data_IF_081669623765
#
_entry.id   IF_081669623765
#
_cell.length_a   1.000
_cell.length_b   1.000
_cell.length_c   1.000
_cell.angle_alpha   90.00
_cell.angle_beta   90.00
_cell.angle_gamma   90.00
#
_symmetry.space_group_name_H-M   'P 1'
#
loop_
_entity.id
_entity.type
_entity.pdbx_description
1 polymer ?
#
# COMPACT_ATOMS: atom_id res chain seq x y z
N UNK A 1 49.82 -14.16 67.01
CA UNK A 1 49.25 -12.72 67.34
C UNK A 1 49.60 -11.73 66.32
N UNK A 2 48.64 -11.10 65.98
CA UNK A 2 48.21 -9.51 65.27
C UNK A 2 49.46 -9.48 63.96
N UNK A 3 49.44 -9.27 62.74
CA UNK A 3 49.51 -8.56 62.31
C UNK A 3 47.84 -7.23 61.50
N UNK A 4 47.01 -7.03 62.02
CA UNK A 4 46.49 -5.76 61.84
C UNK A 4 46.76 -4.99 60.52
N UNK A 5 46.89 -5.10 59.45
CA UNK A 5 46.95 -4.05 58.34
C UNK A 5 45.68 -3.91 58.16
N UNK A 6 44.47 -3.27 58.75
CA UNK A 6 43.25 -2.40 59.23
C UNK A 6 43.56 -1.36 57.87
N UNK A 7 42.70 -1.61 56.73
CA UNK A 7 42.77 -0.59 55.57
C UNK A 7 42.75 0.63 56.15
N UNK A 8 43.45 1.75 55.97
CA UNK A 8 43.09 2.93 55.91
C UNK A 8 42.61 3.40 54.87
N UNK A 9 42.05 3.04 53.96
CA UNK A 9 41.95 3.58 52.32
C UNK A 9 40.28 3.53 52.99
N UNK A 10 39.18 2.86 53.97
CA UNK A 10 38.15 3.16 53.81
C UNK A 10 37.58 4.18 55.18
N UNK A 11 38.01 5.26 55.82
CA UNK A 11 38.18 6.14 56.50
C UNK A 11 37.43 7.40 56.13
N UNK A 12 37.28 7.70 55.17
CA UNK A 12 37.13 8.85 54.51
C UNK A 12 35.42 8.27 53.70
N UNK A 13 34.65 9.25 53.86
CA UNK A 13 33.74 8.83 53.12
C UNK A 13 33.32 9.41 51.52
N UNK A 14 34.27 10.74 51.11
CA UNK A 14 34.68 10.24 49.73
C UNK A 14 35.26 9.87 49.07
N UNK A 15 36.03 8.88 49.46
CA UNK A 15 37.12 7.71 49.21
C UNK A 15 35.92 6.15 49.22
N UNK A 16 34.97 6.22 50.38
CA UNK A 16 34.41 4.99 50.06
C UNK A 16 33.25 5.28 48.75
N UNK A 17 32.62 6.70 48.17
CA UNK A 17 31.94 6.80 47.18
C UNK A 17 32.82 6.55 45.73
N UNK A 18 34.01 6.99 45.84
CA UNK A 18 34.73 6.93 44.70
C UNK A 18 34.90 5.20 44.65
N UNK A 19 35.11 4.37 45.36
CA UNK A 19 35.35 2.62 45.37
C UNK A 19 33.89 2.40 45.42
N UNK A 20 32.78 2.85 45.49
CA UNK A 20 31.57 2.31 45.37
C UNK A 20 31.15 2.50 43.50
N UNK A 21 31.25 3.71 43.64
CA UNK A 21 31.38 4.16 42.17
C UNK A 21 31.93 3.15 41.29
N UNK A 22 33.00 3.07 41.37
CA UNK A 22 34.39 2.25 40.35
C UNK A 22 33.68 0.37 40.33
N UNK A 23 34.02 -0.01 41.79
CA UNK A 23 32.93 -1.22 41.83
C UNK A 23 31.71 -1.35 40.99
N UNK A 24 30.57 -0.47 41.32
CA UNK A 24 29.34 -0.30 40.29
C UNK A 24 29.56 0.01 39.18
N UNK A 25 30.52 0.36 38.59
CA UNK A 25 30.79 0.45 37.25
C UNK A 25 31.60 -0.72 36.61
N UNK A 26 32.32 -1.59 37.04
CA UNK A 26 32.58 -2.71 36.94
C UNK A 26 31.99 -3.69 36.98
N UNK A 27 30.78 -4.06 37.89
CA UNK A 27 29.68 -4.76 37.69
C UNK A 27 28.66 -4.61 37.22
N UNK A 28 28.58 -3.52 36.60
CA UNK A 28 27.37 -3.46 35.10
C UNK A 28 28.22 -3.95 33.67
N UNK A 29 29.57 -3.30 33.85
CA UNK A 29 30.34 -3.72 32.41
C UNK A 29 30.57 -4.96 32.17
N UNK A 30 30.58 -5.92 33.51
CA UNK A 30 30.40 -7.55 33.49
C UNK A 30 28.95 -8.01 33.25
N UNK A 31 28.03 -7.47 33.94
CA UNK A 31 26.58 -8.03 33.38
C UNK A 31 26.34 -7.71 31.95
N UNK A 32 26.44 -6.30 31.57
CA UNK A 32 26.50 -6.04 29.72
C UNK A 32 27.26 -6.92 28.92
N UNK A 33 28.50 -7.31 29.85
CA UNK A 33 29.81 -8.29 28.60
C UNK A 33 28.72 -9.86 28.74
N UNK A 34 28.41 -9.86 29.81
CA UNK A 34 28.08 -11.69 30.04
C UNK A 34 26.55 -11.69 29.39
N UNK A 35 25.45 -10.77 29.37
CA UNK A 35 24.46 -10.48 28.64
C UNK A 35 24.34 -10.55 27.10
N UNK A 36 25.66 -9.78 26.47
CA UNK A 36 25.77 -9.92 25.13
C UNK A 36 26.67 -11.56 24.58
N UNK A 37 27.34 -11.97 25.65
CA UNK A 37 27.97 -13.44 25.16
C UNK A 37 27.09 -14.40 25.23
N UNK A 38 26.19 -14.66 26.10
CA UNK A 38 24.56 -14.81 25.95
C UNK A 38 24.10 -14.91 24.62
N UNK A 39 23.73 -13.54 24.38
CA UNK A 39 23.07 -13.85 23.28
C UNK A 39 24.04 -14.21 22.00
N UNK A 40 24.68 -14.53 22.18
CA UNK A 40 25.80 -14.52 20.94
C UNK A 40 25.72 -16.53 20.78
N UNK A 41 25.35 -16.84 21.86
CA UNK A 41 25.65 -18.61 22.01
C UNK A 41 24.04 -18.98 22.00
N UNK A 42 23.19 -18.19 21.39
CA UNK A 42 22.42 -19.32 21.15
C UNK A 42 21.74 -18.99 19.50
N UNK A 43 22.75 -19.49 18.41
CA UNK A 43 23.04 -19.62 17.16
C UNK A 43 22.18 -21.45 17.46
N UNK A 44 21.35 -21.37 17.34
CA UNK A 44 20.51 -23.32 17.32
C UNK A 44 21.49 -23.48 15.96
N UNK A 45 22.22 -24.11 16.24
CA UNK A 45 22.62 -25.19 14.78
C UNK A 45 21.63 -26.40 14.86
N UNK A 46 21.24 -25.86 13.58
CA UNK A 46 19.96 -26.53 12.94
C UNK A 46 20.57 -27.59 11.83
N UNK A 47 20.91 -28.55 12.74
CA UNK A 47 21.32 -29.80 12.23
C UNK A 47 20.40 -30.52 11.07
N UNK A 48 20.43 -30.06 9.45
CA UNK A 48 20.13 -30.57 8.54
C UNK A 48 20.81 -31.80 8.21
N UNK A 49 19.92 -33.16 8.05
CA UNK A 49 20.65 -33.92 7.32
C UNK A 49 20.26 -34.16 5.62
N UNK A 50 21.18 -34.10 5.11
CA UNK A 50 20.62 -34.26 3.58
C UNK A 50 20.50 -35.70 3.03
N UNK A 51 19.26 -35.99 2.53
CA UNK A 51 18.79 -37.33 2.21
C UNK A 51 19.29 -37.64 1.02
N UNK A 52 19.71 -36.73 0.27
CA UNK A 52 20.22 -37.09 -1.05
C UNK A 52 20.74 -35.65 -1.83
N UNK A 53 21.87 -35.79 -2.42
CA UNK A 53 22.58 -34.12 -3.17
C UNK A 53 21.84 -34.02 -4.09
N UNK A 54 21.19 -32.38 -4.07
CA UNK A 54 20.65 -31.24 -4.67
C UNK A 54 21.20 -31.65 -6.19
N UNK A 55 20.17 -31.87 -7.49
CA UNK A 55 20.57 -31.40 -8.21
C UNK A 55 21.77 -29.76 -8.70
N UNK A 56 22.83 -29.99 -9.28
CA UNK A 56 23.56 -28.47 -9.10
C UNK A 56 22.66 -28.60 -10.65
N UNK A 57 21.52 -27.59 -10.35
CA UNK A 57 21.20 -26.75 -11.74
C UNK A 57 21.94 -25.37 -12.48
N UNK A 58 23.14 -25.05 -11.83
CA UNK A 58 23.40 -24.21 -11.81
C UNK A 58 24.71 -24.42 -12.59
N UNK A 59 24.86 -24.11 -13.94
CA UNK A 59 26.27 -24.19 -14.16
C UNK A 59 25.97 -22.41 -14.90
N UNK A 60 26.79 -22.38 -14.25
CA UNK A 60 27.62 -20.54 -14.65
C UNK A 60 27.77 -20.62 -16.02
N UNK A 61 26.90 -19.47 -16.57
CA UNK A 61 26.77 -19.12 -17.45
C UNK A 61 25.07 -19.79 -18.71
N UNK A 62 24.64 -20.24 -17.94
CA UNK A 62 22.80 -20.71 -18.07
C UNK A 62 22.36 -19.71 -17.51
N UNK A 63 21.49 -19.02 -18.20
CA UNK A 63 20.26 -18.02 -17.48
C UNK A 63 19.19 -18.45 -16.50
N UNK A 64 19.72 -19.59 -15.39
CA UNK A 64 19.01 -19.66 -14.22
C UNK A 64 19.74 -19.93 -13.05
N UNK A 65 20.54 -18.73 -12.17
CA UNK A 65 21.12 -19.27 -11.20
C UNK A 65 20.03 -19.50 -9.92
N UNK A 66 20.10 -19.94 -8.84
CA UNK A 66 19.49 -19.90 -8.15
C UNK A 66 19.08 -18.75 -7.02
N UNK A 67 17.76 -18.55 -6.43
CA UNK A 67 17.74 -17.40 -6.00
C UNK A 67 18.67 -17.16 -4.69
N UNK A 68 18.57 -18.28 -4.36
CA UNK A 68 19.73 -18.49 -2.84
C UNK A 68 21.41 -17.91 -3.15
N UNK A 69 22.04 -18.27 -4.78
CA UNK A 69 22.98 -17.79 -5.27
C UNK A 69 22.92 -16.30 -5.00
N UNK A 70 22.30 -16.00 -5.92
CA UNK A 70 22.02 -14.88 -6.66
C UNK A 70 22.21 -13.79 -5.46
N UNK A 71 21.86 -13.86 -4.04
CA UNK A 71 21.30 -13.57 -2.78
C UNK A 71 22.41 -13.51 -1.93
N UNK A 72 23.17 -14.57 -2.11
CA UNK A 72 24.64 -14.21 -1.08
C UNK A 72 25.84 -13.55 -1.98
N UNK A 73 25.63 -13.56 -3.60
CA UNK A 73 26.53 -13.09 -4.14
C UNK A 73 25.98 -11.11 -4.15
N UNK A 74 25.22 -10.95 -4.13
CA UNK A 74 24.83 -9.83 -3.53
C UNK A 74 25.32 -9.30 -2.08
N UNK A 75 24.83 -9.62 -1.52
CA UNK A 75 25.53 -9.54 -0.28
C UNK A 75 27.01 -9.52 0.02
N UNK A 76 27.74 -10.33 -1.18
CA UNK A 76 29.04 -9.97 -1.43
C UNK A 76 29.98 -8.98 -2.09
N UNK A 77 29.09 -8.66 -2.87
CA UNK A 77 29.52 -7.52 -3.64
C UNK A 77 29.50 -5.85 -2.15
N UNK A 78 27.85 -6.11 -1.59
CA UNK A 78 28.16 -5.10 -0.60
C UNK A 78 29.07 -5.00 0.16
N UNK A 79 29.23 -6.06 0.52
CA UNK A 79 30.55 -6.04 1.54
C UNK A 79 32.40 -5.68 1.34
N UNK A 80 31.98 -6.08 -0.27
CA UNK A 80 33.55 -5.24 -0.91
C UNK A 80 33.16 -4.13 -1.19
N UNK A 81 31.98 -3.75 -1.97
CA UNK A 81 32.01 -2.28 -2.31
C UNK A 81 32.56 -1.61 -1.04
N UNK A 82 31.94 -1.84 0.21
CA UNK A 82 32.22 -0.98 1.15
C UNK A 82 33.44 -1.29 1.79
N UNK A 83 34.06 -2.16 1.68
CA UNK A 83 35.85 -2.58 1.81
C UNK A 83 37.06 -1.84 1.23
N UNK A 84 36.19 -1.25 -0.10
CA UNK A 84 37.20 -0.56 -0.97
C UNK A 84 36.82 0.94 -0.93
N UNK A 85 35.61 1.42 -0.59
CA UNK A 85 35.13 2.32 0.18
C UNK A 85 36.41 3.06 1.17
N UNK A 86 36.54 2.19 1.89
CA UNK A 86 37.43 1.97 3.45
C UNK A 86 39.02 2.47 2.81
N UNK A 87 39.11 1.54 1.89
CA UNK A 87 40.78 1.80 1.36
C UNK A 87 40.85 2.57 0.75
N UNK A 88 39.86 3.14 -0.17
CA UNK A 88 40.12 4.38 -1.36
C UNK A 88 40.29 3.70 -2.52
N UNK A 89 39.98 2.15 -2.74
CA UNK A 89 40.40 0.99 -3.81
C UNK A 89 39.01 0.83 -4.36
N UNK A 90 38.62 0.52 -5.57
CA UNK A 90 37.79 -0.04 -6.34
C UNK A 90 37.72 -1.62 -6.24
N UNK A 91 36.18 -1.74 -6.28
CA UNK A 91 35.62 -3.42 -6.01
C UNK A 91 34.75 -3.14 -7.41
N UNK A 92 35.07 -4.25 -8.20
CA UNK A 92 34.19 -4.55 -9.46
C UNK A 92 32.94 -5.87 -8.98
N UNK A 93 31.90 -5.29 -8.71
CA UNK A 93 31.02 -6.44 -8.45
C UNK A 93 30.71 -7.57 -9.23
N UNK A 94 30.38 -8.72 -8.49
CA UNK A 94 30.35 -9.91 -9.49
C UNK A 94 28.64 -9.83 -10.08
N UNK A 95 28.21 -9.70 -11.63
CA UNK A 95 26.98 -9.69 -11.12
C UNK A 95 26.14 -11.16 -12.01
N UNK A 96 25.23 -11.55 -11.18
CA UNK A 96 24.61 -12.96 -11.21
C UNK A 96 23.13 -12.94 -11.92
N UNK A 97 22.97 -11.84 -12.71
CA UNK A 97 21.74 -11.69 -13.34
C UNK A 97 22.23 -11.10 -14.85
N UNK A 98 21.59 -11.41 -15.91
CA UNK A 98 21.82 -10.30 -17.30
C UNK A 98 21.16 -9.06 -17.14
N UNK A 99 20.20 -8.83 -16.06
CA UNK A 99 19.16 -8.10 -16.28
C UNK A 99 19.25 -6.95 -14.68
N UNK A 100 20.80 -6.89 -14.32
CA UNK A 100 20.62 -5.72 -12.81
C UNK A 100 21.23 -4.99 -13.65
N UNK A 101 20.28 -3.29 -13.56
CA UNK A 101 20.71 -2.10 -13.32
C UNK A 101 19.99 -1.27 -12.96
N UNK A 102 19.97 -1.53 -10.94
CA UNK A 102 19.70 -0.80 -9.81
C UNK A 102 20.62 0.50 -9.79
N UNK A 103 20.42 1.91 -9.02
CA UNK A 103 21.00 2.58 -8.13
C UNK A 103 21.44 2.19 -7.10
N UNK A 104 23.09 1.92 -6.93
CA UNK A 104 23.86 1.52 -5.46
C UNK A 104 22.96 1.95 -3.89
N UNK A 105 21.61 2.53 -4.24
CA UNK A 105 20.95 2.99 -2.98
C UNK A 105 19.87 2.33 -2.82
N UNK A 106 19.43 1.44 -3.92
CA UNK A 106 18.37 0.62 -3.80
C UNK A 106 18.32 -0.80 -3.32
N UNK A 107 19.88 -0.89 -2.52
CA UNK A 107 20.07 -1.79 -2.05
C UNK A 107 19.80 -1.45 -0.06
N UNK A 108 19.69 -0.14 0.33
CA UNK A 108 19.06 0.15 1.23
C UNK A 108 17.48 -0.16 1.56
N UNK A 109 16.75 -0.23 0.24
CA UNK A 109 15.30 -0.01 1.11
C UNK A 109 14.80 -1.63 0.45
N UNK A 110 15.65 -2.53 -0.08
CA UNK A 110 14.51 -3.90 -0.69
C UNK A 110 14.38 -4.67 0.91
N UNK A 111 14.85 -4.47 1.98
CA UNK A 111 14.84 -5.08 3.34
C UNK A 111 13.16 -5.45 3.27
N UNK A 112 11.92 -4.50 3.20
CA UNK A 112 10.97 -4.38 3.63
C UNK A 112 9.92 -4.65 2.31
N UNK A 113 9.42 -5.06 1.81
CA UNK A 113 8.75 -5.17 1.03
C UNK A 113 8.46 -6.46 0.38
N UNK A 114 6.95 -7.31 0.85
CA UNK A 114 6.55 -8.25 0.43
C UNK A 114 5.81 -8.03 -0.89
N UNK A 115 6.59 -8.87 -1.97
CA UNK A 115 5.78 -9.54 -3.14
C UNK A 115 4.79 -8.39 -3.98
N UNK A 116 5.21 -7.83 -4.65
CA UNK A 116 4.73 -7.29 -5.89
C UNK A 116 4.97 -7.95 -7.04
N UNK A 117 3.63 -8.85 -7.29
CA UNK A 117 3.60 -9.26 -8.90
C UNK A 117 3.37 -8.46 -9.87
N UNK A 118 4.57 -7.55 -10.45
CA UNK A 118 4.39 -6.83 -11.59
C UNK A 118 4.43 -8.17 -12.56
N UNK A 119 3.45 -8.62 -13.62
CA UNK A 119 3.75 -8.74 -14.79
C UNK A 119 3.97 -7.72 -15.53
N UNK A 120 5.13 -8.08 -15.81
CA UNK A 120 6.31 -8.32 -17.26
C UNK A 120 5.55 -8.43 -18.50
N UNK A 121 5.39 -7.01 -19.22
CA UNK A 121 4.23 -7.97 -20.69
C UNK A 121 5.58 -8.93 -20.99
N UNK A 122 5.19 -10.63 -21.58
CA UNK A 122 5.97 -11.13 -21.86
C UNK A 122 6.48 -10.65 -23.28
N UNK A 123 7.67 -10.87 -23.84
CA UNK A 123 8.33 -10.94 -25.24
C UNK A 123 7.26 -10.44 -26.53
N UNK A 124 7.28 -9.66 -27.10
CA UNK A 124 7.22 -8.83 -27.92
C UNK A 124 6.28 -10.21 -28.84
N UNK A 125 4.92 -10.79 -29.06
CA UNK A 125 3.87 -10.93 -29.91
C UNK A 125 2.80 -9.81 -30.60
N UNK A 126 2.80 -8.60 -29.95
CA UNK A 126 2.22 -7.56 -30.65
C UNK A 126 3.60 -6.03 -30.72
N UNK A 127 4.20 -6.30 -31.63
CA UNK A 127 4.97 -4.98 -32.13
C UNK A 127 4.58 -4.91 -33.67
N UNK A 128 3.43 -3.51 -34.23
CA UNK A 128 3.45 -3.51 -34.87
C UNK A 128 4.58 -3.32 -36.36
N UNK A 129 5.64 -3.32 -35.47
CA UNK A 129 6.98 -2.52 -36.26
C UNK A 129 7.73 -3.93 -37.47
N UNK A 130 7.36 -4.18 -38.78
CA UNK A 130 7.77 -5.18 -39.45
C UNK A 130 9.77 -4.54 -39.57
N UNK A 131 10.16 -3.36 -39.13
CA UNK A 131 11.00 -2.88 -39.86
C UNK A 131 12.02 -2.80 -37.97
N UNK A 132 12.93 -3.72 -37.67
CA UNK A 132 13.36 -4.31 -36.94
C UNK A 132 15.24 -2.67 -37.37
N UNK A 133 15.30 -1.65 -37.11
CA UNK A 133 16.32 -0.98 -37.47
C UNK A 133 17.53 -1.79 -36.85
N UNK A 134 18.48 -2.62 -38.01
CA UNK A 134 19.27 -3.19 -37.88
C UNK A 134 20.82 -2.22 -37.30
N UNK A 135 21.45 -2.37 -36.46
CA UNK A 135 22.88 -1.83 -36.06
C UNK A 135 22.77 -0.27 -35.80
N UNK A 136 22.49 0.67 -34.95
CA UNK A 136 22.89 1.61 -34.19
C UNK A 136 23.97 1.04 -33.37
N UNK A 137 25.16 1.15 -33.24
CA UNK A 137 26.15 1.30 -32.42
C UNK A 137 26.05 2.68 -31.67
N UNK A 138 26.27 3.00 -30.20
CA UNK A 138 26.21 1.91 -29.91
C UNK A 138 24.24 1.23 -29.77
N UNK A 139 24.48 -0.32 -29.55
CA UNK A 139 23.55 -1.27 -29.32
C UNK A 139 22.48 -0.67 -28.56
N UNK A 140 21.54 -0.37 -29.02
CA UNK A 140 20.02 0.08 -28.17
C UNK A 140 19.44 -1.10 -27.71
N UNK A 141 19.35 -1.98 -27.71
CA UNK A 141 19.36 -3.53 -27.47
C UNK A 141 19.39 -3.19 -25.58
N UNK A 142 20.39 -2.11 -25.26
CA UNK A 142 21.08 -1.81 -23.58
C UNK A 142 20.31 -1.57 -23.07
N UNK A 143 19.02 -0.67 -23.45
CA UNK A 143 18.20 0.12 -22.48
C UNK A 143 18.36 0.98 -21.94
N UNK A 144 20.17 1.48 -21.32
CA UNK A 144 20.65 2.08 -21.17
C UNK A 144 20.36 3.64 -21.38
N UNK A 145 20.16 5.21 -20.11
CA UNK A 145 19.54 6.15 -20.61
C UNK A 145 20.77 6.59 -21.60
N UNK A 146 21.68 6.68 -21.22
CA UNK A 146 22.41 7.63 -22.37
C UNK A 146 22.48 6.87 -23.97
N UNK A 147 22.11 5.80 -23.98
CA UNK A 147 22.18 5.08 -25.37
C UNK A 147 20.44 5.19 -26.10
N UNK A 148 19.31 5.12 -25.26
CA UNK A 148 18.29 5.70 -25.72
C UNK A 148 18.22 7.01 -26.03
N UNK A 149 18.87 8.28 -25.24
CA UNK A 149 18.77 9.16 -25.57
C UNK A 149 19.30 9.96 -26.62
N UNK A 150 20.67 8.67 -27.45
CA UNK A 150 21.29 9.11 -28.52
C UNK A 150 20.53 8.37 -29.47
N UNK A 151 19.87 7.25 -29.37
CA UNK A 151 18.52 6.88 -30.16
C UNK A 151 17.54 7.87 -30.58
N UNK A 152 16.99 8.41 -29.77
CA UNK A 152 16.20 9.42 -29.69
C UNK A 152 16.70 10.88 -30.44
N UNK A 153 18.20 10.94 -30.28
CA UNK A 153 18.54 12.37 -30.96
C UNK A 153 19.00 11.51 -32.85
N UNK A 154 18.81 10.31 -32.52
CA UNK A 154 19.06 9.48 -33.94
C UNK A 154 17.54 9.51 -34.64
N UNK A 155 16.66 10.05 -33.89
CA UNK A 155 15.26 10.08 -34.38
C UNK A 155 14.55 8.37 -34.62
N UNK A 156 15.12 7.93 -33.69
CA UNK A 156 14.60 6.60 -33.23
C UNK A 156 13.54 6.21 -32.96
N UNK A 157 12.40 6.09 -32.64
CA UNK A 157 11.01 6.10 -31.64
C UNK A 157 10.51 5.69 -30.12
N UNK A 158 9.72 6.69 -29.25
CA UNK A 158 10.07 5.10 -28.46
C UNK A 158 8.96 3.56 -28.58
N UNK A 159 8.13 3.68 -29.59
CA UNK A 159 7.94 2.33 -30.21
C UNK A 159 8.60 1.65 -30.62
N UNK A 160 10.06 1.56 -31.23
CA UNK A 160 10.55 0.86 -31.81
C UNK A 160 11.84 0.38 -30.52
N UNK A 161 11.93 1.18 -29.49
CA UNK A 161 12.52 0.51 -28.17
C UNK A 161 11.93 0.17 -27.28
N UNK A 162 10.39 -0.03 -27.06
CA UNK A 162 9.69 -0.81 -26.76
C UNK A 162 9.50 -1.62 -27.12
N UNK A 163 9.19 -2.31 -28.83
CA UNK A 163 9.55 -2.99 -29.08
C UNK A 163 10.60 -4.18 -28.91
N UNK A 164 12.13 -3.34 -28.78
CA UNK A 164 13.51 -4.22 -28.43
C UNK A 164 13.18 -4.28 -26.86
N UNK A 165 12.04 -3.98 -26.02
CA UNK A 165 11.89 -4.75 -24.71
C UNK A 165 12.24 -3.59 -23.76
N UNK A 166 12.93 -2.44 -24.29
CA UNK A 166 13.28 -1.28 -23.16
C UNK A 166 12.05 -0.77 -22.25
N UNK A 167 12.13 -0.59 -20.93
CA UNK A 167 11.50 -0.38 -19.94
C UNK A 167 10.80 1.02 -19.84
N UNK A 168 9.88 1.56 -19.45
CA UNK A 168 9.30 2.63 -19.75
C UNK A 168 9.50 3.33 -18.84
N UNK A 169 10.30 2.98 -17.33
CA UNK A 169 11.21 4.13 -16.65
C UNK A 169 12.53 4.10 -17.50
N UNK A 170 12.39 3.61 -18.09
CA UNK A 170 14.65 3.52 -18.90
C UNK A 170 13.74 4.64 -20.15
N UNK A 171 12.65 5.11 -20.89
CA UNK A 171 12.43 5.74 -21.55
C UNK A 171 12.50 7.23 -20.94
N UNK A 172 11.80 7.29 -19.69
CA UNK A 172 11.24 8.58 -19.29
C UNK A 172 13.00 8.74 -18.73
N UNK A 173 13.90 8.17 -18.65
CA UNK A 173 14.79 8.73 -17.95
C UNK A 173 16.19 9.27 -19.07
N UNK A 174 15.77 8.35 -20.50
CA UNK A 174 16.13 8.87 -21.86
C UNK A 174 15.20 10.65 -22.23
N UNK A 175 14.60 10.78 -21.61
CA UNK A 175 13.72 11.48 -21.97
C UNK A 175 12.56 12.09 -23.20
N UNK A 176 11.77 10.94 -23.04
CA UNK A 176 10.73 10.24 -23.40
C UNK A 176 9.77 11.13 -22.68
N UNK A 177 8.71 11.72 -23.40
CA UNK A 177 7.98 12.45 -22.49
C UNK A 177 6.55 11.75 -22.38
N UNK A 178 5.56 11.81 -21.73
CA UNK A 178 4.29 11.30 -21.48
C UNK A 178 3.29 10.97 -22.59
N UNK A 179 3.77 12.39 -23.71
CA UNK A 179 2.97 12.29 -24.87
C UNK A 179 3.45 11.52 -25.89
N UNK A 180 4.83 11.48 -26.16
CA UNK A 180 6.07 10.30 -27.14
C UNK A 180 5.10 8.79 -26.68
N UNK A 181 4.78 8.70 -25.20
CA UNK A 181 4.97 7.16 -24.65
C UNK A 181 3.22 6.67 -24.97
N UNK A 182 2.75 8.12 -25.05
CA UNK A 182 1.31 8.04 -24.97
C UNK A 182 1.04 7.68 -27.28
N UNK A 183 1.57 8.35 -27.51
CA UNK A 183 1.16 8.31 -28.98
C UNK A 183 2.07 6.48 -29.69
N UNK A 184 2.64 6.13 -28.47
CA UNK A 184 2.61 4.21 -28.56
C UNK A 184 2.05 3.40 -27.99
N UNK A 185 0.56 3.92 -27.38
CA UNK A 185 -0.12 3.11 -27.04
C UNK A 185 -0.18 2.74 -25.40
N UNK A 186 0.61 3.75 -23.99
CA UNK A 186 0.37 3.58 -23.32
C UNK A 186 -0.23 4.32 -22.88
N UNK A 187 -1.15 3.56 -21.88
CA UNK A 187 -2.40 3.75 -21.09
C UNK A 187 -1.94 5.07 -19.55
N UNK A 188 -2.49 5.64 -18.81
CA UNK A 188 -2.35 6.90 -18.35
C UNK A 188 -2.18 5.59 -16.68
N UNK A 189 -2.56 4.56 -16.60
CA UNK A 189 -2.08 3.80 -15.64
C UNK A 189 -0.56 2.81 -15.94
N UNK A 190 -0.51 2.30 -16.68
CA UNK A 190 1.08 2.17 -17.43
C UNK A 190 2.37 3.49 -16.98
N UNK A 191 1.79 4.60 -17.53
CA UNK A 191 2.54 6.03 -17.19
C UNK A 191 3.06 6.43 -15.90
N UNK A 192 1.96 6.31 -15.51
CA UNK A 192 1.75 6.33 -13.86
C UNK A 192 2.57 5.57 -12.73
N UNK A 193 2.85 4.19 -13.33
CA UNK A 193 3.81 2.91 -12.42
C UNK A 193 5.41 3.55 -13.15
N UNK A 194 5.33 4.21 -14.52
CA UNK A 194 6.57 4.29 -14.79
C UNK A 194 6.95 6.14 -14.01
N UNK A 195 6.31 6.41 -13.27
CA UNK A 195 6.72 7.25 -12.24
C UNK A 195 6.55 8.85 -12.87
N UNK A 196 5.77 9.14 -14.26
CA UNK A 196 5.15 9.88 -14.59
C UNK A 196 4.30 10.92 -13.70
N UNK A 197 4.36 12.31 -13.42
CA UNK A 197 3.54 12.94 -12.37
C UNK A 197 1.81 13.06 -12.97
N UNK A 198 1.03 13.25 -12.38
CA UNK A 198 -0.54 13.63 -13.07
C UNK A 198 -0.31 14.82 -13.89
N UNK A 199 0.83 15.96 -13.72
CA UNK A 199 0.47 17.37 -14.59
C UNK A 199 1.40 17.14 -15.85
N UNK A 200 2.43 15.89 -15.97
CA UNK A 200 2.85 14.80 -16.53
C UNK A 200 1.74 14.38 -18.11
N UNK A 201 0.70 13.68 -17.62
CA UNK A 201 -0.13 13.13 -17.98
C UNK A 201 -1.21 13.91 -18.72
N UNK A 202 -1.14 14.75 -18.10
CA UNK A 202 -2.15 15.76 -18.64
C UNK A 202 -2.28 16.64 -19.94
N UNK A 203 -0.67 17.05 -19.65
CA UNK A 203 0.14 17.79 -20.46
C UNK A 203 0.17 16.62 -22.08
N UNK A 204 0.48 15.71 -21.36
CA UNK A 204 0.24 14.25 -22.73
C UNK A 204 -1.13 14.61 -22.91
N UNK A 205 -2.11 15.00 -22.55
CA UNK A 205 -3.39 14.99 -22.91
C UNK A 205 -4.22 14.07 -22.56
N UNK A 206 -3.93 13.41 -21.51
CA UNK A 206 -4.76 12.20 -20.91
C UNK A 206 -6.25 12.94 -20.29
N UNK A 207 -7.44 12.43 -20.45
CA UNK A 207 -8.64 12.94 -20.32
C UNK A 207 -8.90 12.72 -18.46
N UNK A 208 -9.77 12.98 -18.30
CA UNK A 208 -10.27 12.96 -16.54
C UNK A 208 -10.71 11.58 -16.04
N UNK A 209 -11.34 10.59 -17.90
CA UNK A 209 -11.42 9.39 -17.68
C UNK A 209 -10.21 8.36 -17.68
N UNK A 210 -9.04 8.56 -18.76
CA UNK A 210 -8.24 8.19 -18.21
C UNK A 210 -7.51 7.95 -17.00
N UNK A 211 -7.49 9.21 -16.57
CA UNK A 211 -6.87 9.53 -15.40
C UNK A 211 -7.50 8.70 -14.11
N UNK A 212 -9.10 8.91 -14.30
CA UNK A 212 -9.80 8.12 -13.40
C UNK A 212 -9.78 5.96 -13.29
N UNK A 213 -9.47 6.01 -14.60
CA UNK A 213 -9.10 4.16 -15.01
C UNK A 213 -7.74 4.02 -14.52
N UNK A 214 -6.69 4.99 -14.71
CA UNK A 214 -5.13 5.12 -13.98
C UNK A 214 -5.44 5.12 -12.07
N UNK A 215 -6.61 5.04 -11.75
CA UNK A 215 -6.50 5.01 -10.19
C UNK A 215 -6.52 6.49 -9.74
N UNK A 216 -6.53 7.43 -9.92
CA UNK A 216 -6.29 8.86 -9.35
C UNK A 216 -7.66 9.56 -8.85
N UNK A 217 -7.37 10.06 -8.22
CA UNK A 217 -8.86 10.74 -7.30
C UNK A 217 -9.26 11.36 -8.06
N UNK A 218 -10.60 12.11 -7.35
CA UNK A 218 -11.40 13.21 -8.26
C UNK A 218 -10.54 14.67 -7.51
N UNK A 219 -10.25 14.56 -5.97
CA UNK A 219 -8.89 15.30 -5.51
C UNK A 219 -7.88 15.55 -6.43
N UNK A 220 -7.41 14.79 -6.82
CA UNK A 220 -5.59 14.83 -7.59
C UNK A 220 -5.83 15.19 -8.43
N UNK A 221 -7.24 15.44 -9.86
CA UNK A 221 -7.44 15.58 -10.56
C UNK A 221 -7.83 17.17 -10.50
N UNK A 222 -8.73 17.46 -9.28
CA UNK A 222 -9.44 18.56 -9.15
C UNK A 222 -7.68 19.59 -9.34
N UNK A 223 -6.75 19.24 -8.36
CA UNK A 223 -5.24 19.60 -8.17
C UNK A 223 -4.36 19.78 -9.52
N UNK A 224 -4.93 18.78 -10.42
CA UNK A 224 -4.65 18.99 -12.12
C UNK A 224 -5.21 20.43 -12.99
N UNK A 225 -6.06 20.38 -12.20
CA UNK A 225 -6.67 21.97 -13.49
C UNK A 225 -7.94 21.29 -13.94
N UNK A 226 -8.93 20.19 -13.63
CA UNK A 226 -9.83 19.42 -14.04
C UNK A 226 -10.95 20.67 -13.64
N UNK A 227 -12.32 20.50 -14.50
CA UNK A 227 -12.94 21.19 -13.68
C UNK A 227 -14.39 20.23 -13.38
N UNK A 228 -15.20 20.23 -12.21
CA UNK A 228 -16.40 19.56 -11.75
C UNK A 228 -16.88 19.00 -12.65
N UNK A 229 -17.33 19.70 -13.53
CA UNK A 229 -17.90 19.17 -15.06
C UNK A 229 -17.07 17.65 -15.99
N UNK A 230 -16.16 18.06 -15.88
CA UNK A 230 -15.18 17.16 -16.63
C UNK A 230 -15.17 16.21 -15.89
N UNK A 231 -14.84 16.22 -14.46
CA UNK A 231 -14.97 14.60 -13.52
C UNK A 231 -16.37 14.10 -13.49
N UNK A 232 -17.24 14.92 -13.83
CA UNK A 232 -18.34 14.30 -13.48
C UNK A 232 -18.76 13.35 -15.10
N UNK A 233 -18.55 14.30 -16.15
CA UNK A 233 -18.29 13.18 -17.21
C UNK A 233 -17.47 12.30 -17.45
N UNK A 234 -16.38 12.11 -16.69
CA UNK A 234 -15.19 10.82 -16.45
C UNK A 234 -16.05 10.09 -15.38
N UNK A 235 -17.45 10.56 -14.88
CA UNK A 235 -18.45 9.48 -14.16
C UNK A 235 -17.48 9.19 -12.62
N UNK A 236 -17.02 10.44 -12.28
CA UNK A 236 -16.59 10.29 -10.80
C UNK A 236 -18.15 10.32 -10.04
N UNK A 237 -18.30 9.81 -8.95
CA UNK A 237 -19.60 10.42 -8.02
C UNK A 237 -19.43 11.48 -7.61
N UNK A 238 -21.06 12.05 -7.39
CA UNK A 238 -21.08 13.15 -6.90
C UNK A 238 -20.27 13.89 -5.45
N UNK A 239 -20.63 12.75 -5.09
CA UNK A 239 -19.74 12.90 -3.23
C UNK A 239 -18.16 12.79 -3.62
N UNK A 240 -17.67 12.00 -4.78
CA UNK A 240 -15.86 12.06 -4.74
C UNK A 240 -15.71 13.48 -5.17
N UNK A 241 -16.47 14.48 -6.36
CA UNK A 241 -16.22 15.54 -6.78
C UNK A 241 -16.00 16.36 -5.51
N UNK A 242 -17.14 16.42 -4.91
CA UNK A 242 -17.97 17.12 -3.73
C UNK A 242 -16.55 17.28 -2.59
N UNK A 243 -16.22 16.23 -2.25
CA UNK A 243 -14.73 16.04 -1.78
C UNK A 243 -13.37 16.60 -2.36
N UNK A 244 -13.54 16.96 -3.82
CA UNK A 244 -12.26 17.30 -4.32
C UNK A 244 -11.92 18.53 -4.30
N UNK A 245 -12.98 19.27 -3.45
CA UNK A 245 -12.47 20.77 -2.83
C UNK A 245 -13.29 21.99 -4.00
N UNK A 246 -13.99 21.79 -4.91
CA UNK A 246 -14.55 22.42 -5.91
C UNK A 246 -15.91 23.58 -5.09
N UNK A 247 -15.73 24.87 -5.41
CA UNK A 247 -16.63 25.54 -4.55
C UNK A 247 -17.84 25.18 -5.20
N UNK A 248 -19.04 26.00 -4.58
CA UNK A 248 -20.63 25.77 -5.05
C UNK A 248 -20.99 25.79 -6.55
N UNK A 249 -20.72 26.82 -6.91
CA UNK A 249 -20.89 27.89 -7.80
C UNK A 249 -20.32 26.58 -8.97
N UNK A 250 -19.29 25.91 -8.79
CA UNK A 250 -18.40 24.90 -9.79
C UNK A 250 -19.28 23.82 -9.61
N UNK A 251 -19.85 23.29 -8.76
CA UNK A 251 -20.92 22.31 -8.69
C UNK A 251 -22.07 22.53 -8.93
N UNK A 252 -22.29 23.42 -8.88
CA UNK A 252 -23.59 23.99 -9.43
C UNK A 252 -23.59 24.30 -10.82
N UNK A 253 -22.88 24.72 -11.48
CA UNK A 253 -22.31 24.98 -12.66
C UNK A 253 -22.20 23.40 -13.70
N UNK A 254 -21.61 22.39 -12.83
CA UNK A 254 -21.46 21.30 -13.38
C UNK A 254 -22.18 20.57 -13.32
N UNK A 255 -23.97 20.79 -12.53
CA UNK A 255 -25.22 19.73 -12.67
C UNK A 255 -24.68 18.82 -11.12
N UNK A 256 -23.86 18.87 -10.65
CA UNK A 256 -23.29 18.02 -9.42
C UNK A 256 -24.29 19.09 -7.99
N UNK A 257 -25.25 17.93 -7.90
CA UNK A 257 -25.92 18.76 -7.05
C UNK A 257 -25.51 18.22 -5.40
N UNK A 258 -24.56 19.06 -5.05
CA UNK A 258 -23.55 18.94 -3.59
C UNK A 258 -24.43 18.77 -2.17
N UNK A 259 -24.69 17.39 -2.24
CA UNK A 259 -25.43 17.33 -0.43
C UNK A 259 -25.47 18.99 0.37
N UNK A 260 -26.38 19.98 0.06
CA UNK A 260 -26.21 20.64 1.36
C UNK A 260 -26.20 20.13 2.36
N UNK A 261 -25.94 20.73 3.23
CA UNK A 261 -26.32 20.28 5.14
C UNK A 261 -27.70 20.87 4.63
N UNK A 262 -28.23 20.09 4.53
CA UNK A 262 -30.06 20.18 4.15
C UNK A 262 -30.37 20.55 5.45
N UNK A 263 -30.84 21.16 6.18
CA UNK A 263 -31.59 21.55 6.94
C UNK A 263 -32.66 21.21 6.75
N UNK A 264 -33.24 20.76 5.75
CA UNK A 264 -34.52 20.19 5.83
C UNK A 264 -34.81 18.81 5.50
N UNK A 265 -33.62 18.14 5.42
CA UNK A 265 -33.70 16.46 5.56
C UNK A 265 -35.01 15.96 5.27
N UNK A 266 -35.79 16.42 4.35
CA UNK A 266 -37.14 16.16 3.92
C UNK A 266 -37.37 15.12 2.87
N UNK A 267 -38.29 13.98 3.27
CA UNK A 267 -38.32 12.75 2.19
C UNK A 267 -37.94 12.78 0.38
N UNK A 268 -38.59 14.10 0.23
CA UNK A 268 -38.84 14.52 -1.44
C UNK A 268 -37.24 14.55 -2.01
N UNK A 269 -36.01 15.44 -1.12
CA UNK A 269 -34.87 15.85 -1.10
C UNK A 269 -33.54 14.58 -0.95
N UNK A 270 -34.38 14.00 -0.65
CA UNK A 270 -33.44 12.55 0.33
C UNK A 270 -33.94 11.48 -0.87
N UNK A 271 -35.36 11.25 -1.36
CA UNK A 271 -35.60 10.35 -2.39
C UNK A 271 -34.05 11.00 -3.36
N UNK A 272 -34.24 11.75 -3.76
CA UNK A 272 -33.54 12.52 -4.91
C UNK A 272 -32.28 12.63 -4.97
N UNK A 273 -31.82 12.65 -3.28
CA UNK A 273 -30.20 12.01 -3.17
C UNK A 273 -29.89 10.89 -3.37
N UNK A 274 -31.12 9.51 -3.08
CA UNK A 274 -30.85 8.70 -3.35
C UNK A 274 -30.46 7.86 -4.79
N UNK A 275 -31.61 8.23 -5.42
CA UNK A 275 -31.56 8.44 -7.01
C UNK A 275 -30.40 8.41 -7.39
N UNK A 276 -29.71 10.06 -7.40
CA UNK A 276 -28.26 10.34 -7.60
C UNK A 276 -27.12 9.44 -7.18
N UNK A 277 -27.14 8.02 -5.89
CA UNK A 277 -25.90 7.72 -5.54
C UNK A 277 -25.66 8.30 -4.15
N UNK A 278 -26.11 9.08 -3.65
CA UNK A 278 -25.90 9.67 -2.51
C UNK A 278 -26.13 9.05 -1.47
N UNK A 279 -25.01 8.12 -1.11
CA UNK A 279 -25.25 7.28 0.67
C UNK A 279 -25.21 8.07 1.96
N UNK A 280 -26.53 7.30 2.44
CA UNK A 280 -26.95 7.44 3.62
C UNK A 280 -25.96 8.17 5.01
N UNK A 281 -24.62 7.32 4.65
CA UNK A 281 -23.60 7.81 5.11
C UNK A 281 -23.12 9.02 5.09
N UNK A 282 -23.48 9.33 4.10
CA UNK A 282 -23.26 11.18 3.64
C UNK A 282 -24.34 11.86 4.07
N UNK A 283 -25.73 11.69 3.87
CA UNK A 283 -26.97 12.45 4.29
C UNK A 283 -26.48 12.65 6.03
N UNK A 284 -26.15 11.38 6.17
CA UNK A 284 -25.99 11.60 8.16
C UNK A 284 -25.06 12.59 8.44
N UNK A 285 -24.16 12.70 7.81
CA UNK A 285 -22.96 13.73 8.23
C UNK A 285 -23.53 15.14 7.94
N UNK A 286 -24.64 14.84 6.99
CA UNK A 286 -24.97 16.58 6.70
C UNK A 286 -26.02 16.91 7.58
N UNK A 287 -26.11 15.86 8.61
CA UNK A 287 -27.34 16.34 9.82
C UNK A 287 -28.68 15.35 9.76
N UNK A 288 -29.07 14.47 8.88
CA UNK A 288 -30.05 13.86 8.38
C UNK A 288 -30.31 12.53 9.60
N UNK A 289 -31.17 12.37 10.50
CA UNK A 289 -31.42 11.68 10.78
C UNK A 289 -31.84 9.94 10.40
N UNK A 290 -31.97 9.18 11.10
CA UNK A 290 -32.59 7.52 10.67
C UNK A 290 -34.16 8.36 10.46
N UNK A 291 -34.57 8.47 10.79
CA UNK A 291 -36.37 8.04 10.46
C UNK A 291 -36.47 9.06 8.72
N UNK A 292 -35.70 9.95 8.88
CA UNK A 292 -35.70 10.68 7.25
C UNK A 292 -34.88 10.26 6.33
N UNK A 293 -34.11 9.15 6.61
CA UNK A 293 -33.46 8.36 5.81
C UNK A 293 -34.22 6.33 5.55
N UNK A 294 -34.85 6.58 6.45
CA UNK A 294 -35.68 5.48 6.05
C UNK A 294 -37.21 6.03 5.03
N UNK A 295 -38.02 6.80 5.92
CA UNK A 295 -38.74 7.60 4.41
C UNK A 295 -38.25 7.97 3.31
N UNK A 296 -36.61 8.42 3.10
CA UNK A 296 -36.14 8.33 1.67
C UNK A 296 -36.32 7.02 1.59
N UNK A 297 -36.07 5.35 1.94
CA UNK A 297 -36.32 4.07 1.41
C UNK A 297 -34.49 3.55 1.45
N UNK A 298 -34.01 4.24 2.54
CA UNK A 298 -32.49 3.79 2.66
C UNK A 298 -32.93 2.16 3.67
N UNK A 299 -32.17 1.39 2.86
CA UNK A 299 -32.28 -0.11 3.33
C UNK A 299 -31.24 -0.30 4.66
N UNK A 300 -31.72 -1.52 5.58
CA UNK A 300 -31.39 -1.71 6.61
C UNK A 300 -29.64 -1.59 6.24
N UNK A 301 -29.17 -2.23 5.09
CA UNK A 301 -27.83 -2.71 4.72
C UNK A 301 -27.21 -1.00 4.64
N UNK A 302 -28.07 0.13 3.80
CA UNK A 302 -27.85 1.38 3.63
C UNK A 302 -27.00 2.00 5.11
N UNK A 303 -28.41 1.56 5.82
CA UNK A 303 -28.41 2.43 7.16
C UNK A 303 -26.85 2.02 7.83
N UNK A 304 -26.92 0.59 7.95
CA UNK A 304 -25.59 0.09 8.69
C UNK A 304 -24.64 0.31 8.50
N UNK A 305 -24.08 0.57 7.11
CA UNK A 305 -22.91 1.40 6.25
C UNK A 305 -22.87 2.41 6.82
N UNK A 306 -23.55 3.17 6.62
CA UNK A 306 -24.06 5.17 7.90
C UNK A 306 -23.39 4.64 9.24
N UNK A 307 -23.30 3.51 9.33
CA UNK A 307 -22.69 3.77 11.15
C UNK A 307 -24.05 3.68 11.94
N UNK A 308 -25.07 3.44 11.63
CA UNK A 308 -26.16 3.15 12.51
C UNK A 308 -26.28 1.79 13.40
N UNK A 309 -26.88 1.68 14.66
CA UNK A 309 -26.81 0.24 15.18
C UNK A 309 -27.70 -0.06 15.36
N UNK A 310 -27.90 -1.89 15.31
CA UNK A 310 -29.58 -2.53 15.27
C UNK A 310 -30.79 -2.15 16.14
N UNK A 311 -30.17 -1.61 16.98
CA UNK A 311 -30.92 -0.68 18.33
C UNK A 311 -31.68 0.15 17.63
N UNK A 312 -30.87 0.94 17.18
CA UNK A 312 -31.41 2.50 16.03
C UNK A 312 -32.75 1.99 15.39
N UNK A 313 -32.19 0.71 14.43
CA UNK A 313 -33.19 0.52 13.70
C UNK A 313 -33.97 -0.51 13.87
N UNK A 314 -33.90 -1.17 14.74
CA UNK A 314 -35.30 -1.63 15.28
C UNK A 314 -35.83 -1.04 15.96
N UNK A 315 -35.80 0.59 16.80
CA UNK A 315 -36.54 1.22 17.12
C UNK A 315 -37.21 2.28 16.08
N UNK A 316 -36.45 2.30 15.08
CA UNK A 316 -36.61 2.66 13.87
C UNK A 316 -38.30 1.79 12.79
N UNK A 317 -38.04 0.56 13.15
CA UNK A 317 -39.28 -0.57 12.69
C UNK A 317 -38.26 -1.17 12.01
N UNK A 318 -37.07 -1.52 12.18
CA UNK A 318 -36.60 -2.92 10.91
C UNK A 318 -36.97 -4.29 12.17
N UNK A 319 -37.23 -4.84 11.20
CA UNK A 319 -37.44 -6.50 11.86
C UNK A 319 -36.27 -7.15 11.81
N UNK A 320 -35.98 -8.06 12.45
CA UNK A 320 -34.70 -9.04 12.45
C UNK A 320 -34.20 -9.44 11.19
N UNK A 321 -35.74 -10.01 9.95
CA UNK A 321 -35.07 -10.65 9.25
C UNK A 321 -34.51 -9.44 8.06
N UNK A 322 -34.89 -8.26 8.30
CA UNK A 322 -34.25 -7.06 7.45
C UNK A 322 -32.85 -6.01 7.75
N UNK A 323 -32.49 -6.56 9.09
CA UNK A 323 -31.11 -6.60 9.78
C UNK A 323 -30.44 -7.64 9.45
N UNK A 324 -30.74 -8.83 9.69
CA UNK A 324 -29.83 -9.95 9.47
C UNK A 324 -29.57 -10.25 7.44
N UNK A 325 -30.65 -9.71 6.42
CA UNK A 325 -30.52 -9.18 5.90
C UNK A 325 -29.35 -8.28 5.52
N UNK A 326 -29.50 -7.44 6.21
CA UNK A 326 -28.36 -6.06 6.06
C UNK A 326 -26.81 -6.53 6.69
N UNK A 327 -26.96 -7.82 7.22
CA UNK A 327 -25.79 -8.22 7.82
C UNK A 327 -25.40 -8.02 9.57
N UNK A 328 -26.42 -8.20 9.67
CA UNK A 328 -26.72 -7.60 11.53
C UNK A 328 -26.11 -9.33 12.20
N UNK A 329 -25.39 -9.56 13.31
CA UNK A 329 -25.30 -10.75 13.58
C UNK A 329 -26.18 -11.21 14.58
N UNK A 330 -26.38 -12.68 14.93
CA UNK A 330 -27.94 -12.79 15.83
C UNK A 330 -27.15 -12.51 17.16
N UNK A 331 -26.31 -12.04 17.86
CA UNK A 331 -25.95 -11.50 18.94
C UNK A 331 -26.42 -9.89 19.13
N UNK A 332 -25.87 -9.74 17.42
CA UNK A 332 -26.56 -8.10 17.44
C UNK A 332 -27.80 -7.60 18.22
N UNK A 333 -28.80 -8.47 16.88
CA UNK A 333 -29.97 -8.80 17.13
C UNK A 333 -30.29 -9.01 18.61
N UNK A 334 -30.10 -9.62 19.16
CA UNK A 334 -30.09 -9.89 20.44
C UNK A 334 -30.00 -8.97 21.80
N UNK A 335 -28.71 -8.01 21.20
CA UNK A 335 -28.43 -7.18 22.57
C UNK A 335 -29.13 -5.95 22.09
N UNK A 336 -29.77 -6.06 21.01
CA UNK A 336 -30.68 -5.06 20.60
C UNK A 336 -32.44 -5.24 21.25
N UNK A 337 -32.04 -6.44 21.68
CA UNK A 337 -33.92 -6.84 22.38
C UNK A 337 -34.42 -7.66 21.27
N UNK A 338 -33.84 -7.73 20.28
CA UNK A 338 -35.29 -9.08 19.79
C UNK A 338 -35.21 -10.43 20.72
N UNK A 339 -36.24 -10.85 20.60
CA UNK A 339 -36.88 -11.98 20.97
C UNK A 339 -35.83 -13.48 20.33
N UNK A 340 -35.69 -14.30 20.43
CA UNK A 340 -35.51 -15.62 19.99
C UNK A 340 -36.70 -16.07 18.69
N UNK A 341 -37.58 -15.98 19.34
CA UNK A 341 -38.89 -16.31 18.10
C UNK A 341 -38.43 -15.28 16.81
N UNK A 342 -38.62 -13.38 17.11
CA UNK A 342 -37.70 -12.84 16.09
C UNK A 342 -36.68 -13.33 15.33
N UNK A 343 -35.63 -14.07 15.83
CA UNK A 343 -34.65 -14.65 15.23
C UNK A 343 -34.72 -15.97 14.70
N UNK A 344 -35.40 -16.42 15.15
CA UNK A 344 -35.60 -17.88 14.32
C UNK A 344 -36.70 -17.72 13.55
N UNK A 345 -37.38 -16.63 13.30
CA UNK A 345 -37.95 -16.48 12.16
C UNK A 345 -37.54 -15.54 11.31
N UNK A 346 -36.35 -14.58 11.56
CA UNK A 346 -35.36 -14.51 10.61
C UNK A 346 -34.42 -15.17 10.08
N UNK A 347 -34.59 -16.50 10.53
CA UNK A 347 -33.84 -17.87 9.99
C UNK A 347 -32.41 -17.79 10.61
N UNK A 348 -32.35 -17.59 11.94
CA UNK A 348 -30.90 -17.91 12.59
C UNK A 348 -31.07 -19.23 13.41
N UNK A 349 -30.03 -19.97 13.04
CA UNK A 349 -30.40 -21.25 13.71
C UNK A 349 -30.01 -21.74 14.88
N UNK A 350 -30.52 -22.46 15.48
CA UNK A 350 -30.69 -22.67 16.98
C UNK A 350 -29.39 -22.32 17.68
N UNK A 351 -28.11 -22.80 16.95
CA UNK A 351 -26.87 -22.30 17.02
C UNK A 351 -26.12 -21.52 17.65
N UNK A 352 -26.73 -20.33 16.59
CA UNK A 352 -26.50 -19.41 16.59
C UNK A 352 -27.36 -18.44 17.37
N UNK A 353 -28.95 -18.68 17.88
CA UNK A 353 -29.42 -18.03 19.22
C UNK A 353 -28.13 -18.43 20.53
N UNK A 354 -28.14 -19.49 20.61
CA UNK A 354 -27.28 -20.27 21.77
C UNK A 354 -26.36 -19.33 21.97
N UNK A 355 -25.49 -18.90 20.70
CA UNK A 355 -24.15 -18.15 20.81
C UNK A 355 -24.67 -16.96 21.17
N UNK A 356 -25.65 -16.40 20.55
CA UNK A 356 -25.71 -15.23 20.93
C UNK A 356 -26.25 -14.72 22.51
N UNK A 357 -26.90 -15.94 22.58
CA UNK A 357 -27.32 -15.79 24.42
C UNK A 357 -26.48 -15.96 25.40
N UNK A 358 -24.90 -16.41 24.57
CA UNK A 358 -24.14 -16.61 26.07
C UNK A 358 -23.27 -15.23 25.55
N UNK A 359 -23.35 -15.00 24.56
CA UNK A 359 -22.79 -13.48 24.53
C UNK A 359 -22.91 -12.18 24.95
N UNK A 360 -24.62 -12.17 25.51
CA UNK A 360 -25.41 -11.22 25.81
C UNK A 360 -25.18 -11.65 27.20
N UNK A 361 -25.16 -12.53 27.92
CA UNK A 361 -24.57 -13.31 28.99
C UNK A 361 -23.92 -12.32 29.65
N UNK A 362 -22.66 -12.43 29.18
CA UNK A 362 -21.27 -11.96 29.27
C UNK A 362 -21.27 -10.38 29.54
N UNK A 363 -21.79 -9.59 28.66
CA UNK A 363 -22.05 -8.27 28.63
C UNK A 363 -23.23 -8.10 29.95
N UNK A 364 -23.57 -8.64 30.50
CA UNK A 364 -24.61 -8.32 31.97
C UNK A 364 -24.04 -8.75 33.06
N UNK A 365 -22.44 -9.13 33.40
CA UNK A 365 -21.72 -9.34 34.91
C UNK A 365 -20.90 -8.31 34.93
N UNK A 366 -20.90 -7.26 34.75
CA UNK A 366 -20.35 -5.98 35.02
C UNK A 366 -20.97 -5.01 35.57
N UNK A 367 -21.95 -5.12 36.07
CA UNK A 367 -22.38 -3.20 37.09
C UNK A 367 -22.62 -4.41 38.56
#
# INVERSE_FOLDING_TARGET
>A
MNNKTKLSILANAKTRLLVATVIGLAVVGTIVGVSMHIHTKNIEEGSATVSASPRIDSVPGLNASSTEYVSKQNQQNLSEAQAARKAGTSAIPTITRPDFIGNLNDFAQEANQKKSTSSIPQTSKDCPIKKVVVMFKPNPASCMPKNLELARQSGVTAEELRCQGCSCPSLKLAGYTAGDLKSTGFDAGSLKECGFSIAQLVAAGYDAADLKAAGFTATQLESAGFSAGQLKAAGFSPVAINHAGYSRDELAAAGVNAVRKTADCNATALKTARANGVSAATLRQGGCGLAALKAAGFSAADLKAAGFRADQLKSAGFDAAALKAAGYTATQLKNSGFSDGALTSAGFTSAQIKKADAASKMCSVSN
#
